data_IF_392938576886
#
_entry.id   IF_392938576886
#
_cell.length_a   1.000
_cell.length_b   1.000
_cell.length_c   1.000
_cell.angle_alpha   90.00
_cell.angle_beta   90.00
_cell.angle_gamma   90.00
#
_symmetry.space_group_name_H-M   'P 1'
#
loop_
_entity.id
_entity.type
_entity.pdbx_description
1 polymer ?
#
# COMPACT_ATOMS: atom_id res chain seq x y z
N UNK A 1 -11.89 -9.94 13.49
CA UNK A 1 -11.86 -9.19 12.40
C UNK A 1 -11.77 -8.75 11.29
N UNK A 2 -12.17 -7.62 10.63
CA UNK A 2 -12.61 -8.04 9.35
C UNK A 2 -11.38 -7.20 8.52
N UNK A 3 -11.23 -6.99 7.59
CA UNK A 3 -10.29 -6.50 6.73
C UNK A 3 -11.01 -5.39 5.55
N UNK A 4 -10.96 -4.68 5.81
CA UNK A 4 -12.19 -3.44 4.54
C UNK A 4 -10.54 -2.63 3.72
N UNK A 5 -11.17 -3.27 2.70
CA UNK A 5 -9.74 -2.42 1.44
C UNK A 5 -9.85 -0.75 1.53
N UNK A 6 -8.58 -0.41 1.49
CA UNK A 6 -8.95 1.73 1.08
C UNK A 6 -9.76 2.09 0.23
N UNK A 7 -10.54 1.71 -0.13
CA UNK A 7 -11.49 2.22 -1.25
C UNK A 7 -12.22 2.70 -0.56
N UNK A 8 -12.63 1.77 0.92
CA UNK A 8 -14.06 2.31 1.87
C UNK A 8 -13.16 2.81 3.14
N UNK A 9 -12.06 2.97 2.97
CA UNK A 9 -11.25 3.42 4.56
C UNK A 9 -11.44 5.06 4.41
N UNK A 10 -10.86 5.31 2.91
CA UNK A 10 -10.74 7.08 2.45
C UNK A 10 -11.44 8.05 2.45
N UNK A 11 -12.81 7.30 2.02
CA UNK A 11 -14.25 8.04 2.13
C UNK A 11 -14.22 9.00 3.91
N UNK A 12 -14.34 7.94 4.73
CA UNK A 12 -14.67 7.87 6.15
C UNK A 12 -13.72 8.50 6.58
N UNK A 13 -12.27 8.66 6.49
CA UNK A 13 -11.11 9.37 6.90
C UNK A 13 -10.81 10.59 6.09
N UNK A 14 -11.37 11.33 5.29
CA UNK A 14 -11.90 12.43 4.65
C UNK A 14 -13.00 12.91 5.64
N UNK A 15 -13.96 12.10 5.83
CA UNK A 15 -15.15 12.91 6.54
C UNK A 15 -14.91 13.28 7.68
N UNK A 16 -13.77 12.44 8.64
CA UNK A 16 -13.96 12.91 10.19
C UNK A 16 -12.37 13.23 10.93
N UNK A 17 -11.49 13.55 9.79
CA UNK A 17 -10.02 13.69 9.75
C UNK A 17 -10.18 15.67 9.81
N UNK A 18 -9.14 16.43 10.30
CA UNK A 18 -9.07 17.58 10.45
C UNK A 18 -8.34 18.07 8.38
N UNK A 19 -8.24 19.02 8.16
CA UNK A 19 -8.02 19.71 7.45
C UNK A 19 -6.67 19.60 6.81
N UNK A 20 -5.18 19.05 7.93
CA UNK A 20 -4.47 18.97 8.21
C UNK A 20 -3.46 17.75 8.73
N UNK A 21 -4.39 16.82 8.63
CA UNK A 21 -4.28 15.19 8.99
C UNK A 21 -3.16 14.99 8.36
N UNK A 22 -2.50 13.96 9.14
CA UNK A 22 -1.49 12.97 8.59
C UNK A 22 -1.84 11.92 9.33
N UNK A 23 -1.25 10.77 8.18
CA UNK A 23 -1.63 9.34 8.52
C UNK A 23 -0.70 8.34 8.38
N UNK A 24 -0.98 6.84 8.82
CA UNK A 24 0.31 6.14 7.66
C UNK A 24 -0.60 4.94 7.64
N UNK A 25 -0.68 4.32 6.39
CA UNK A 25 -1.63 3.44 5.71
C UNK A 25 -1.36 1.98 5.29
N UNK A 26 -1.12 1.15 5.97
CA UNK A 26 -0.85 -0.13 6.02
C UNK A 26 -1.37 -0.98 4.21
N UNK A 27 -1.03 -1.26 3.31
CA UNK A 27 -1.38 -1.47 2.17
C UNK A 27 -0.68 -2.84 2.26
N UNK A 28 -2.24 -3.51 1.93
CA UNK A 28 -1.92 -5.22 1.97
C UNK A 28 -2.56 -5.63 0.94
N UNK A 29 -1.57 -5.64 -0.11
CA UNK A 29 -1.79 -6.58 -1.25
C UNK A 29 -2.92 -7.45 -1.64
N UNK A 30 -2.99 -8.47 -0.38
CA UNK A 30 -3.49 -9.89 -0.57
C UNK A 30 -5.21 -9.22 -0.80
N UNK A 31 -4.94 -8.38 0.58
CA UNK A 31 -6.69 -7.18 0.35
C UNK A 31 -6.84 -6.48 -0.28
N UNK A 32 -5.99 -5.94 -1.23
CA UNK A 32 -6.75 -4.97 -2.52
C UNK A 32 -6.58 -5.39 -3.74
N UNK A 33 -5.69 -6.29 -4.02
CA UNK A 33 -5.61 -7.02 -5.35
C UNK A 33 -7.12 -8.12 -5.00
N UNK A 34 -7.24 -7.96 -6.83
CA UNK A 34 -8.49 -9.23 -7.14
C UNK A 34 -8.09 -10.33 -7.27
N UNK A 35 -9.28 -11.11 -6.88
CA UNK A 35 -8.96 -12.50 -6.40
C UNK A 35 -8.02 -13.40 -7.04
N UNK A 36 -8.25 -13.24 -8.64
CA UNK A 36 -7.64 -13.59 -9.57
C UNK A 36 -5.90 -13.25 -9.53
N UNK A 37 -5.62 -12.60 -8.76
CA UNK A 37 -3.96 -12.55 -8.56
C UNK A 37 -3.45 -12.91 -7.27
N UNK A 38 -4.25 -13.11 -6.62
CA UNK A 38 -3.87 -14.02 -5.00
C UNK A 38 -3.35 -15.60 -4.96
N UNK A 39 -2.17 -15.57 -5.15
CA UNK A 39 -2.24 -17.19 -4.73
C UNK A 39 -3.01 -18.11 -3.77
N UNK A 40 -2.59 -19.19 -3.87
CA UNK A 40 -3.45 -20.21 -2.96
C UNK A 40 -3.70 -20.05 -2.10
N UNK A 41 -2.25 -19.82 -1.03
CA UNK A 41 -2.49 -19.11 0.20
C UNK A 41 -2.57 -18.34 0.35
N UNK A 42 -3.34 -16.98 -0.19
CA UNK A 42 -3.74 -15.68 0.22
C UNK A 42 -2.36 -14.95 -0.57
N UNK A 43 -1.69 -15.35 -0.78
CA UNK A 43 0.17 -14.56 -1.31
C UNK A 43 -0.18 -13.90 -2.65
N UNK A 44 0.19 -12.55 -2.48
CA UNK A 44 0.49 -11.78 -3.50
C UNK A 44 2.12 -11.88 -3.81
N UNK A 45 2.15 -12.53 -4.82
CA UNK A 45 4.23 -12.50 -5.13
C UNK A 45 4.52 -11.41 -6.12
N UNK A 46 3.61 -11.27 -7.62
CA UNK A 46 3.84 -11.00 -8.11
C UNK A 46 4.21 -9.45 -8.07
N UNK A 47 5.30 -8.61 -8.29
CA UNK A 47 5.94 -7.78 -8.39
C UNK A 47 5.11 -6.26 -9.42
N UNK A 48 4.53 -7.17 -10.35
CA UNK A 48 3.73 -6.00 -10.96
C UNK A 48 2.48 -5.63 -10.49
N UNK A 49 1.81 -7.19 -9.41
CA UNK A 49 0.71 -6.64 -9.08
C UNK A 49 0.51 -6.01 -7.81
N UNK A 50 2.18 -6.11 -6.81
CA UNK A 50 2.03 -4.80 -5.69
C UNK A 50 2.19 -3.41 -6.80
N UNK A 51 2.79 -3.47 -7.59
CA UNK A 51 3.10 -1.64 -8.49
C UNK A 51 1.05 -1.44 -8.37
N UNK A 52 0.97 -2.68 -9.23
CA UNK A 52 -0.85 -1.72 -9.52
C UNK A 52 -1.26 -1.62 -8.01
N UNK A 53 -1.58 -2.61 -7.42
CA UNK A 53 -2.27 -2.16 -5.95
C UNK A 53 -1.84 -1.06 -5.28
N UNK A 54 -0.51 -0.43 -4.85
CA UNK A 54 -0.15 0.72 -4.79
C UNK A 54 -0.46 2.03 -5.61
N UNK A 55 -0.64 1.75 -6.96
CA UNK A 55 -1.42 3.21 -7.67
C UNK A 55 -2.70 2.87 -7.60
N UNK A 56 -3.33 1.88 -7.27
CA UNK A 56 -4.86 1.86 -6.70
C UNK A 56 -5.02 3.05 -5.51
N UNK A 57 -4.10 2.34 -4.84
CA UNK A 57 -4.09 3.06 -3.37
C UNK A 57 -4.05 4.23 -3.48
N UNK A 58 -2.82 4.58 -3.96
CA UNK A 58 -2.57 6.40 -4.39
C UNK A 58 -3.79 6.84 -5.04
N UNK A 59 -4.52 6.63 -6.22
CA UNK A 59 -5.79 7.00 -6.30
C UNK A 59 -7.10 6.75 -5.62
N UNK A 60 -7.15 6.29 -4.76
CA UNK A 60 -8.36 6.40 -3.64
C UNK A 60 -7.81 7.45 -2.31
N UNK A 61 -6.31 7.71 -2.20
CA UNK A 61 -6.08 8.54 -1.04
C UNK A 61 -6.41 9.97 -2.34
N UNK A 62 -5.77 10.26 -3.03
CA UNK A 62 -5.76 11.04 -3.88
C UNK A 62 -7.36 11.69 -4.46
N UNK A 63 -7.91 10.77 -4.45
CA UNK A 63 -9.72 11.09 -4.47
C UNK A 63 -10.64 11.16 -3.18
N UNK A 64 -10.04 11.59 -2.13
CA UNK A 64 -10.41 11.69 -1.04
C UNK A 64 -9.55 12.68 -0.29
N UNK A 65 -8.93 13.62 -0.90
CA UNK A 65 -8.28 14.19 -0.15
C UNK A 65 -7.25 14.07 0.42
N UNK A 66 -6.47 13.00 0.22
CA UNK A 66 -5.01 12.67 0.40
C UNK A 66 -4.01 12.57 0.07
N UNK A 67 -2.83 13.33 0.09
CA UNK A 67 -1.65 13.34 -0.76
C UNK A 67 -0.93 12.25 -0.54
N UNK A 68 -0.50 11.16 -0.81
CA UNK A 68 0.28 10.10 -0.52
C UNK A 68 1.67 10.94 -0.86
N UNK A 69 2.39 11.10 0.79
CA UNK A 69 3.35 11.50 0.75
C UNK A 69 4.97 10.83 0.88
N UNK A 70 4.72 10.02 0.83
CA UNK A 70 5.66 8.95 1.28
C UNK A 70 5.71 7.70 1.19
N UNK A 71 6.14 6.86 0.79
CA UNK A 71 6.08 5.37 1.04
C UNK A 71 7.25 4.35 0.95
N UNK A 72 7.01 3.38 1.75
CA UNK A 72 7.99 2.82 2.30
C UNK A 72 7.69 1.22 2.33
N UNK A 73 8.34 -0.03 2.75
CA UNK A 73 7.98 -1.64 2.60
C UNK A 73 8.02 -1.69 4.02
N UNK A 74 7.09 -2.77 4.87
CA UNK A 74 6.96 -3.45 6.13
C UNK A 74 8.15 -4.00 5.69
N UNK A 75 9.03 -4.04 7.17
CA UNK A 75 10.65 -5.30 7.12
C UNK A 75 10.26 -6.44 7.25
N UNK A 76 9.00 -6.88 7.84
CA UNK A 76 7.98 -8.04 8.45
C UNK A 76 7.23 -7.70 7.30
N UNK A 77 7.32 -9.35 6.87
CA UNK A 77 6.15 -10.05 6.14
C UNK A 77 4.81 -10.21 6.59
N UNK A 78 3.61 -10.01 6.26
CA UNK A 78 2.53 -10.14 6.69
C UNK A 78 1.92 -12.15 6.48
N UNK A 79 0.73 -11.97 7.05
CA UNK A 79 0.61 -13.17 6.91
C UNK A 79 0.52 -14.23 5.62
N UNK A 80 1.19 -15.16 5.75
CA UNK A 80 1.69 -16.17 4.83
C UNK A 80 2.28 -15.62 4.07
N UNK A 81 3.25 -14.55 4.60
CA UNK A 81 4.49 -14.40 3.37
C UNK A 81 4.29 -13.41 2.34
N UNK A 82 3.06 -12.21 2.42
CA UNK A 82 2.69 -11.50 2.12
C UNK A 82 3.88 -10.61 2.35
N UNK A 83 4.31 -9.37 1.03
CA UNK A 83 5.10 -8.05 1.50
C UNK A 83 3.47 -7.35 1.98
N UNK A 84 4.02 -6.22 2.82
CA UNK A 84 2.67 -5.24 2.77
C UNK A 84 3.74 -3.84 2.79
N UNK A 85 2.91 -2.64 2.59
CA UNK A 85 3.54 -1.62 2.36
C UNK A 85 2.68 -0.47 3.07
N UNK A 86 4.07 0.79 3.63
CA UNK A 86 3.53 1.78 4.63
C UNK A 86 3.07 2.81 3.37
N UNK A 87 1.84 3.14 3.52
CA UNK A 87 1.96 5.22 2.68
C UNK A 87 1.64 5.85 3.56
N UNK A 88 2.64 7.27 3.69
CA UNK A 88 2.07 7.75 4.27
C UNK A 88 1.64 8.78 3.56
N UNK A 89 0.44 9.52 4.30
CA UNK A 89 -0.56 9.91 3.65
C UNK A 89 -0.73 11.43 4.27
N UNK A 90 -1.29 12.42 3.80
CA UNK A 90 -1.67 13.98 4.51
C UNK A 90 -3.10 14.97 3.95
N UNK A 91 -3.76 14.55 4.78
CA UNK A 91 -5.17 15.63 4.10
C UNK A 91 -4.88 16.69 3.56
N UNK A 92 -5.58 16.87 2.18
CA UNK A 92 -4.97 18.33 1.38
C UNK A 92 -6.18 18.25 0.61
N UNK A 93 -6.39 19.68 0.69
CA UNK A 93 -7.10 20.00 -0.83
C UNK A 93 -6.90 19.72 -2.00
N UNK A 94 -5.35 19.62 -2.72
CA UNK A 94 -5.26 19.33 -3.81
C UNK A 94 -4.05 18.17 -3.81
N UNK A 95 -4.23 16.79 -3.87
CA UNK A 95 -3.55 16.39 -3.42
C UNK A 95 -2.72 15.63 -4.67
N UNK A 96 -1.47 15.70 -4.51
CA UNK A 96 -0.35 15.19 -5.55
C UNK A 96 -0.14 13.96 -5.77
N UNK A 97 0.65 13.28 -6.55
CA UNK A 97 0.56 11.92 -6.62
C UNK A 97 2.36 11.94 -5.92
N UNK A 98 2.88 10.13 -5.43
CA UNK A 98 3.81 10.50 -5.16
C UNK A 98 5.14 10.59 -6.34
N UNK A 99 6.51 11.02 -5.86
CA UNK A 99 7.02 11.06 -6.83
C UNK A 99 7.03 10.30 -8.23
N UNK A 100 7.09 10.32 -9.42
CA UNK A 100 7.71 8.96 -10.35
C UNK A 100 8.70 8.56 -10.08
N UNK A 101 8.58 7.28 -10.66
CA UNK A 101 9.60 6.06 -10.15
C UNK A 101 10.07 5.56 -8.35
N UNK A 102 8.65 6.12 -7.75
CA UNK A 102 8.82 5.55 -6.23
C UNK A 102 8.37 4.58 -5.78
N UNK A 103 7.22 4.29 -6.74
CA UNK A 103 6.26 2.99 -6.44
C UNK A 103 7.40 1.94 -6.74
N UNK A 104 7.50 2.19 -7.93
CA UNK A 104 8.72 1.08 -8.56
C UNK A 104 10.04 0.79 -8.04
N UNK A 105 10.83 1.55 -7.59
CA UNK A 105 11.92 1.47 -6.62
C UNK A 105 11.15 0.82 -4.90
N UNK A 106 10.69 1.27 -4.61
CA UNK A 106 9.94 0.74 -3.00
C UNK A 106 9.49 -0.88 -3.64
N UNK A 107 8.59 -1.12 -4.55
CA UNK A 107 8.79 -2.47 -4.72
C UNK A 107 9.89 -3.44 -5.01
N UNK A 108 10.44 -2.51 -5.74
CA UNK A 108 11.82 -3.73 -6.35
C UNK A 108 12.60 -3.85 -4.65
N UNK A 109 13.09 -2.50 -4.00
CA UNK A 109 13.68 -2.92 -3.06
C UNK A 109 13.07 -3.92 -2.09
N UNK A 110 11.97 -3.85 -1.78
CA UNK A 110 11.07 -4.40 -0.86
C UNK A 110 11.24 -6.28 -1.18
N UNK A 111 11.27 -6.37 -2.70
CA UNK A 111 11.67 -7.66 -3.04
C UNK A 111 12.52 -8.21 -2.49
N UNK A 112 14.02 -7.18 -3.12
CA UNK A 112 15.01 -7.48 -2.73
C UNK A 112 15.67 -7.63 -1.58
N UNK A 113 14.58 -7.15 -0.67
CA UNK A 113 15.08 -7.30 0.72
C UNK A 113 14.31 -8.66 1.20
N UNK A 114 13.43 -8.46 1.20
CA UNK A 114 12.30 -9.64 2.12
C UNK A 114 12.57 -10.99 1.46
N UNK A 115 12.54 -10.98 -0.01
CA UNK A 115 12.39 -12.40 -0.94
C UNK A 115 14.02 -13.24 -1.01
N UNK A 116 14.84 -12.14 -0.64
CA UNK A 116 16.36 -12.67 -0.41
C UNK A 116 16.46 -13.43 0.87
N UNK A 117 15.70 -13.12 2.00
CA UNK A 117 16.49 -13.32 3.20
C UNK A 117 16.42 -14.69 3.53
N UNK A 118 15.48 -15.41 3.05
CA UNK A 118 15.23 -16.70 3.46
C UNK A 118 16.53 -17.74 3.82
N UNK A 119 17.32 -17.36 2.80
CA UNK A 119 18.15 -18.16 2.29
C UNK A 119 19.54 -18.30 3.88
N UNK A 120 19.17 -18.00 4.56
CA UNK A 120 19.91 -17.86 6.11
C UNK A 120 19.26 -18.69 7.13
N UNK A 121 19.27 -19.70 6.86
CA UNK A 121 18.78 -20.32 8.18
C UNK A 121 19.48 -21.27 7.96
#
# INVERSE_FOLDING_TARGET
VSFISLKHIFPVADAITTPDAVGVCLVKPQFEAGREKVGKKGVVREPATHREVLEVAQGYAMANHFTPAGLDFSPIKGPEGNIEFLMYVQHCENPQPLPEGLIEQTVAKAHETLDKAPNLH
#
